data_IF_693041037850
#
_entry.id   IF_693041037850
#
_cell.length_a   1.000
_cell.length_b   1.000
_cell.length_c   1.000
_cell.angle_alpha   90.00
_cell.angle_beta   90.00
_cell.angle_gamma   90.00
#
_symmetry.space_group_name_H-M   'P 1'
#
loop_
_entity.id
_entity.type
_entity.pdbx_description
1 polymer ?
#
# COMPACT_ATOMS: atom_id res chain seq x y z
N UNK A 1 39.86 1.94 51.65
CA UNK A 1 40.67 2.51 50.35
C UNK A 1 39.20 2.45 49.19
N UNK A 2 38.33 3.38 49.29
CA UNK A 2 37.23 3.75 48.62
C UNK A 2 38.07 4.01 47.11
N UNK A 3 36.69 3.51 46.23
CA UNK A 3 37.37 3.59 44.87
C UNK A 3 36.40 4.57 44.35
N UNK A 4 37.59 5.73 44.24
CA UNK A 4 36.89 6.73 42.95
C UNK A 4 36.09 6.40 41.68
N UNK A 5 35.04 6.90 41.46
CA UNK A 5 33.89 7.34 40.52
C UNK A 5 34.52 7.93 39.33
N UNK A 6 35.03 8.14 38.35
CA UNK A 6 35.55 8.58 37.13
C UNK A 6 34.18 8.99 36.31
N UNK A 7 33.90 10.75 36.11
CA UNK A 7 32.51 10.70 35.49
C UNK A 7 32.56 10.27 33.71
N UNK A 8 31.58 9.86 33.30
CA UNK A 8 31.42 9.40 31.98
C UNK A 8 31.69 11.19 30.70
N UNK A 9 32.20 10.80 29.75
CA UNK A 9 32.36 12.24 29.11
C UNK A 9 30.94 12.15 28.37
N UNK A 10 30.42 13.16 28.07
CA UNK A 10 28.93 13.67 27.65
C UNK A 10 29.40 13.70 26.10
N UNK A 11 28.48 13.01 25.29
CA UNK A 11 28.17 12.49 23.91
C UNK A 11 27.90 14.36 23.46
N UNK A 12 28.75 13.94 22.44
CA UNK A 12 28.30 16.04 21.24
C UNK A 12 26.96 16.11 20.72
N UNK A 13 26.02 16.40 20.85
CA UNK A 13 25.22 17.34 20.48
C UNK A 13 24.45 17.08 18.74
N UNK A 14 24.59 15.71 18.37
CA UNK A 14 24.20 15.53 16.74
C UNK A 14 23.43 16.75 16.12
N UNK A 15 24.34 17.10 14.68
CA UNK A 15 24.17 18.43 13.96
C UNK A 15 22.47 17.94 13.36
N UNK A 16 21.47 18.73 13.47
CA UNK A 16 20.14 17.90 12.91
C UNK A 16 20.18 17.93 12.24
N UNK A 17 19.94 17.24 10.82
CA UNK A 17 19.86 16.66 9.36
C UNK A 17 18.79 17.54 8.81
N UNK A 18 19.18 17.83 7.84
CA UNK A 18 18.62 18.93 6.56
C UNK A 18 17.06 18.53 6.75
N UNK A 19 16.18 19.60 6.88
CA UNK A 19 14.90 19.55 6.39
C UNK A 19 14.66 19.39 4.69
N UNK A 20 14.21 18.05 4.58
CA UNK A 20 14.04 17.33 2.86
C UNK A 20 13.25 18.97 2.53
N UNK A 21 13.25 19.63 1.58
CA UNK A 21 12.08 20.91 0.89
C UNK A 21 11.29 19.82 0.22
N UNK A 22 9.98 19.88 0.49
CA UNK A 22 9.04 19.10 -0.36
C UNK A 22 9.23 19.60 -1.90
N UNK A 23 9.66 18.75 -3.32
CA UNK A 23 9.62 18.64 -4.60
C UNK A 23 8.38 19.37 -4.56
N UNK A 24 8.51 20.49 -6.25
CA UNK A 24 7.54 21.27 -6.81
C UNK A 24 6.70 20.23 -7.53
N UNK A 25 5.41 20.66 -7.39
CA UNK A 25 4.63 19.95 -8.38
C UNK A 25 4.57 19.43 -9.86
N UNK A 26 4.80 18.91 -10.99
CA UNK A 26 5.18 18.38 -11.83
C UNK A 26 4.63 19.55 -12.62
N UNK A 27 4.88 20.15 -13.79
CA UNK A 27 4.53 21.11 -15.01
C UNK A 27 3.67 20.36 -15.94
N UNK A 28 3.49 18.65 -15.88
CA UNK A 28 2.57 17.92 -16.66
C UNK A 28 2.25 16.92 -16.02
N UNK A 29 1.39 16.93 -14.69
CA UNK A 29 0.79 16.19 -13.82
C UNK A 29 0.37 15.07 -14.72
N UNK A 30 0.16 13.54 -14.13
CA UNK A 30 0.13 12.26 -14.67
C UNK A 30 -0.51 11.47 -13.83
N UNK A 31 -1.79 10.88 -13.58
CA UNK A 31 -2.52 9.84 -13.47
C UNK A 31 -2.53 8.91 -14.35
N UNK A 32 -2.05 7.51 -14.17
CA UNK A 32 -2.30 6.45 -14.77
C UNK A 32 -3.08 5.33 -14.08
N UNK A 33 -4.41 4.50 -14.38
CA UNK A 33 -4.59 3.51 -14.04
C UNK A 33 -4.64 2.48 -14.37
N UNK A 34 -3.97 1.04 -13.94
CA UNK A 34 -3.73 -0.26 -14.28
C UNK A 34 -4.33 -1.16 -13.30
N UNK A 35 -5.29 -1.89 -14.08
CA UNK A 35 -5.46 -2.91 -13.61
C UNK A 35 -4.21 -3.74 -13.73
N UNK A 36 -3.85 -4.07 -12.19
CA UNK A 36 -2.44 -4.70 -12.23
C UNK A 36 -2.76 -6.42 -12.33
N UNK A 37 -2.32 -7.15 -12.90
CA UNK A 37 -2.64 -8.35 -12.85
C UNK A 37 -1.71 -9.13 -11.71
N UNK A 38 -2.10 -10.72 -11.70
CA UNK A 38 -1.66 -11.73 -10.87
C UNK A 38 -0.59 -12.24 -10.99
N UNK A 39 0.59 -12.11 -9.31
CA UNK A 39 1.35 -12.31 -9.97
C UNK A 39 2.77 -11.52 -10.04
N UNK A 40 2.05 -10.19 -10.26
CA UNK A 40 3.01 -8.38 -10.77
C UNK A 40 3.63 -8.16 -9.68
N UNK A 41 4.28 -7.55 -9.30
CA UNK A 41 5.14 -6.55 -7.93
C UNK A 41 4.68 -5.22 -8.08
N UNK A 42 4.03 -4.90 -6.80
CA UNK A 42 4.35 -3.29 -7.63
C UNK A 42 5.24 -2.63 -7.31
N UNK A 43 6.31 -2.47 -8.07
CA UNK A 43 7.33 -1.80 -8.58
C UNK A 43 8.03 -1.88 -9.38
N UNK A 44 8.91 -1.11 -10.27
CA UNK A 44 9.62 -0.69 -11.33
C UNK A 44 10.61 -1.78 -11.45
N UNK A 45 11.58 -1.87 -10.59
CA UNK A 45 12.62 -2.30 -10.41
C UNK A 45 12.97 -3.85 -9.61
N UNK A 46 13.69 -4.98 -10.04
CA UNK A 46 12.98 -6.20 -8.83
C UNK A 46 14.79 -6.95 -9.37
N UNK A 47 14.98 -7.75 -8.31
CA UNK A 47 16.85 -8.51 -8.36
C UNK A 47 16.20 -9.99 -8.61
N UNK A 48 15.23 -10.67 -8.34
CA UNK A 48 14.69 -11.74 -8.59
C UNK A 48 14.38 -12.45 -9.93
N UNK A 49 14.03 -11.68 -10.80
CA UNK A 49 13.32 -11.99 -12.16
C UNK A 49 11.71 -12.71 -12.13
N UNK A 50 11.08 -11.46 -11.27
CA UNK A 50 9.80 -12.05 -10.76
C UNK A 50 9.01 -10.29 -11.90
N UNK A 51 7.77 -10.63 -12.35
CA UNK A 51 7.49 -9.68 -13.21
C UNK A 51 6.98 -8.32 -12.62
N UNK A 52 7.00 -6.91 -13.32
CA UNK A 52 7.06 -5.81 -12.59
C UNK A 52 6.02 -4.97 -13.81
N UNK A 53 5.77 -3.52 -12.68
CA UNK A 53 4.95 -2.61 -13.21
C UNK A 53 5.78 -2.14 -14.76
N UNK A 54 7.53 -2.39 -15.13
CA UNK A 54 7.37 -2.31 -16.08
C UNK A 54 6.83 -3.10 -17.34
N UNK A 55 6.41 -4.11 -16.93
CA UNK A 55 6.41 -4.92 -18.10
C UNK A 55 4.76 -4.45 -18.16
N UNK A 56 3.95 -3.57 -18.18
CA UNK A 56 2.80 -3.43 -18.26
C UNK A 56 2.61 -1.75 -17.86
N UNK A 57 3.58 -1.20 -17.89
CA UNK A 57 3.50 0.91 -18.06
C UNK A 57 4.66 1.13 -19.10
N UNK A 58 4.37 1.55 -20.07
CA UNK A 58 5.20 2.05 -21.33
C UNK A 58 5.94 3.47 -20.86
N UNK A 59 5.25 3.71 -19.53
CA UNK A 59 5.73 5.43 -18.91
C UNK A 59 6.46 5.53 -18.19
N UNK A 60 7.69 6.30 -18.59
CA UNK A 60 8.55 6.52 -17.84
C UNK A 60 8.16 7.55 -16.32
N UNK A 61 8.87 7.90 -15.57
CA UNK A 61 8.58 8.93 -14.43
C UNK A 61 7.26 9.07 -13.81
N UNK A 62 6.67 7.53 -13.51
CA UNK A 62 5.42 7.83 -12.65
C UNK A 62 5.93 6.45 -11.91
N UNK A 63 5.09 6.46 -10.42
CA UNK A 63 5.25 5.42 -9.22
C UNK A 63 3.69 5.35 -8.52
N UNK A 64 3.88 3.70 -8.17
CA UNK A 64 2.61 3.57 -7.51
C UNK A 64 1.93 4.70 -6.70
N UNK A 65 0.77 5.00 -6.73
CA UNK A 65 0.17 5.72 -5.35
C UNK A 65 -0.92 5.08 -4.76
N UNK A 66 -0.30 3.99 -3.43
CA UNK A 66 -0.46 2.88 -2.78
C UNK A 66 0.47 1.67 -3.59
N UNK A 67 0.20 1.09 -2.34
CA UNK A 67 0.77 -0.82 -3.16
C UNK A 67 -0.44 -1.53 -3.03
N UNK A 68 -0.40 -2.38 -4.03
CA UNK A 68 -1.17 -3.77 -4.26
C UNK A 68 -0.24 -4.60 -3.96
N UNK A 69 -0.63 -5.95 -3.54
CA UNK A 69 0.22 -7.23 -2.98
C UNK A 69 0.59 -7.69 -4.03
N UNK A 70 1.45 -8.53 -4.42
CA UNK A 70 1.83 -9.20 -5.50
C UNK A 70 0.49 -9.89 -6.08
N UNK A 71 0.33 -10.67 -4.98
CA UNK A 71 -0.99 -12.23 -5.20
C UNK A 71 -2.35 -11.33 -5.05
N UNK A 72 -2.39 -9.74 -4.64
CA UNK A 72 -3.40 -9.22 -5.21
C UNK A 72 -3.75 -8.62 -7.00
N UNK A 73 -4.98 -8.32 -7.33
CA UNK A 73 -5.11 -8.02 -8.90
C UNK A 73 -6.53 -6.56 -8.47
N UNK A 74 -6.55 -6.02 -9.65
CA UNK A 74 -7.13 -4.75 -9.85
C UNK A 74 -6.36 -3.39 -10.30
N UNK A 75 -7.29 -2.81 -9.44
CA UNK A 75 -6.84 -1.28 -9.88
C UNK A 75 -6.11 -0.43 -8.48
N UNK A 76 -4.70 -0.53 -9.44
CA UNK A 76 -3.56 0.14 -9.30
C UNK A 76 -3.18 1.86 -10.08
N UNK A 77 -3.18 2.50 -8.71
CA UNK A 77 -2.56 4.00 -9.45
C UNK A 77 -1.51 4.38 -9.20
N UNK A 78 -0.98 5.08 -10.39
CA UNK A 78 0.39 5.65 -11.16
C UNK A 78 0.55 6.77 -11.18
N UNK A 79 1.44 7.75 -10.62
CA UNK A 79 1.48 8.63 -10.79
C UNK A 79 2.74 9.58 -10.41
N UNK A 80 3.05 11.09 -11.28
CA UNK A 80 4.46 11.31 -11.11
C UNK A 80 4.12 12.78 -10.09
N UNK A 81 3.06 13.00 -9.57
CA UNK A 81 2.95 13.89 -8.59
C UNK A 81 2.98 13.44 -7.37
N UNK A 82 3.88 13.81 -6.66
CA UNK A 82 4.34 13.29 -4.89
C UNK A 82 3.40 14.02 -4.19
N UNK A 83 2.46 15.04 -4.29
CA UNK A 83 1.35 15.84 -3.34
C UNK A 83 -0.09 15.08 -3.39
N UNK A 84 -0.28 14.50 -4.67
CA UNK A 84 -1.21 13.37 -5.37
C UNK A 84 -1.14 11.92 -4.79
N UNK A 85 0.09 11.92 -4.87
CA UNK A 85 1.07 10.08 -4.40
C UNK A 85 0.78 9.95 -2.56
N UNK A 86 1.42 11.24 -1.83
CA UNK A 86 0.83 11.28 -0.61
C UNK A 86 -0.72 11.53 -0.42
N UNK A 87 -1.41 12.33 -0.70
CA UNK A 87 -2.95 11.71 -0.84
C UNK A 87 -3.62 10.99 -0.48
N UNK A 88 -3.11 10.07 -1.85
CA UNK A 88 -3.11 8.79 -2.26
C UNK A 88 -3.27 7.16 -0.90
N UNK A 89 -2.12 7.97 -0.74
CA UNK A 89 -1.46 6.36 -0.34
C UNK A 89 -1.06 6.78 1.05
N UNK A 90 -1.46 7.87 1.87
CA UNK A 90 -0.82 8.16 3.59
C UNK A 90 -2.65 7.63 4.09
N UNK A 91 -2.59 6.46 4.94
CA UNK A 91 -3.70 6.25 5.97
C UNK A 91 -4.32 7.53 5.99
N UNK A 92 -3.25 8.37 6.68
CA UNK A 92 -4.14 9.78 7.44
C UNK A 92 -5.45 10.28 6.77
N UNK A 93 -5.54 9.86 5.13
CA UNK A 93 -6.84 10.34 4.51
C UNK A 93 -7.79 9.55 4.39
N UNK A 94 -7.49 8.06 4.92
CA UNK A 94 -9.00 7.56 4.91
C UNK A 94 -9.50 7.33 3.54
N UNK A 95 -8.89 7.40 2.42
CA UNK A 95 -9.51 6.63 1.47
C UNK A 95 -10.08 5.59 1.62
N UNK A 96 -11.50 5.44 1.32
CA UNK A 96 -12.29 4.11 0.36
C UNK A 96 -11.61 3.31 -0.60
N UNK A 97 -11.81 2.27 0.01
CA UNK A 97 -11.11 0.71 -1.39
C UNK A 97 -12.07 0.20 -1.06
N UNK A 98 -12.56 -0.17 -2.15
CA UNK A 98 -13.51 -1.59 -2.23
C UNK A 98 -13.00 -2.40 -3.29
N UNK A 99 -13.29 -3.85 -2.49
CA UNK A 99 -12.02 -5.04 -2.74
C UNK A 99 -13.63 -6.20 -3.31
N UNK A 100 -13.32 -7.14 -4.27
CA UNK A 100 -13.83 -8.41 -4.68
C UNK A 100 -12.95 -9.37 -3.94
N UNK A 101 -13.62 -9.86 -3.03
CA UNK A 101 -12.44 -11.23 -2.27
C UNK A 101 -13.50 -12.54 -2.63
N UNK A 102 -12.47 -13.43 -3.50
CA UNK A 102 -12.87 -14.89 -3.15
C UNK A 102 -12.61 -15.38 -1.80
N UNK A 103 -13.39 -16.28 -0.81
CA UNK A 103 -13.07 -17.01 -0.11
C UNK A 103 -13.39 -18.32 -0.43
N UNK A 104 -12.68 -19.17 0.88
CA UNK A 104 -13.06 -20.49 0.64
C UNK A 104 -14.54 -20.48 1.35
N UNK A 105 -15.50 -21.72 0.85
CA UNK A 105 -17.10 -22.01 1.42
C UNK A 105 -17.87 -20.55 0.84
N UNK A 106 -18.74 -20.71 1.86
CA UNK A 106 -19.85 -19.51 1.70
C UNK A 106 -19.44 -18.50 2.61
N UNK A 107 -19.82 -17.28 2.72
CA UNK A 107 -19.58 -16.67 4.01
C UNK A 107 -21.55 -16.44 4.30
N UNK A 108 -21.22 -16.17 5.98
CA UNK A 108 -22.81 -16.03 6.47
C UNK A 108 -22.83 -15.13 7.14
N UNK A 109 -24.48 -14.79 7.27
CA UNK A 109 -24.62 -13.32 7.30
C UNK A 109 -24.04 -13.04 8.33
N UNK A 110 -23.92 -13.50 9.79
CA UNK A 110 -23.17 -13.65 11.49
C UNK A 110 -21.49 -13.01 11.02
N UNK A 111 -20.87 -13.63 10.09
CA UNK A 111 -19.54 -13.44 9.49
C UNK A 111 -19.41 -11.81 9.13
N UNK A 112 -20.50 -11.53 7.83
CA UNK A 112 -20.59 -9.96 7.25
C UNK A 112 -20.72 -8.88 8.24
N UNK A 113 -21.63 -9.41 9.21
CA UNK A 113 -22.01 -8.37 10.76
C UNK A 113 -20.64 -8.46 11.66
N UNK A 114 -20.15 -9.24 11.29
CA UNK A 114 -18.80 -8.98 12.43
C UNK A 114 -17.63 -8.04 11.67
N UNK A 115 -18.01 -8.51 10.39
CA UNK A 115 -16.86 -7.72 9.47
C UNK A 115 -17.21 -6.19 9.38
N UNK A 116 -18.75 -6.18 9.24
CA UNK A 116 -19.28 -4.10 9.08
C UNK A 116 -18.72 -3.89 10.31
N UNK A 117 -19.32 -4.31 12.04
CA UNK A 117 -18.77 -4.04 13.45
C UNK A 117 -17.10 -3.67 13.14
N UNK A 118 -16.57 -4.43 13.13
CA UNK A 118 -14.85 -4.42 12.83
C UNK A 118 -14.71 -6.10 13.85
N UNK A 119 -12.95 -6.48 13.68
CA UNK A 119 -12.87 -7.48 13.80
C UNK A 119 -11.45 -7.06 14.51
N UNK A 120 -11.11 -8.19 15.68
CA UNK A 120 -9.87 -7.34 16.18
C UNK A 120 -8.96 -8.47 15.68
N UNK A 121 -7.76 -7.82 15.01
CA UNK A 121 -6.18 -8.10 14.71
C UNK A 121 -5.49 -8.39 15.58
N UNK A 122 -4.39 -8.62 15.18
CA UNK A 122 -2.67 -9.02 15.95
C UNK A 122 -2.49 -6.88 16.45
N UNK A 123 -3.15 -6.39 15.82
CA UNK A 123 -2.37 -4.96 15.33
C UNK A 123 -3.66 -4.35 16.57
N UNK A 124 -4.90 -4.64 16.59
CA UNK A 124 -5.94 -4.23 17.36
C UNK A 124 -7.16 -4.52 16.45
N UNK A 125 -8.34 -3.54 16.80
CA UNK A 125 -9.31 -3.37 16.19
C UNK A 125 -9.39 -2.80 15.05
N UNK A 126 -9.60 -3.50 13.91
CA UNK A 126 -10.47 -2.41 12.37
C UNK A 126 -11.59 -1.62 12.58
N UNK A 127 -11.40 -0.94 11.97
CA UNK A 127 -12.59 0.33 12.04
C UNK A 127 -13.76 -0.49 10.85
N UNK A 128 -14.78 -0.06 11.12
CA UNK A 128 -15.98 -0.32 10.91
C UNK A 128 -16.04 -0.39 9.02
N UNK A 129 -16.97 -0.97 8.37
CA UNK A 129 -16.39 -1.64 7.02
C UNK A 129 -18.19 -1.62 6.37
N UNK A 130 -17.66 -1.86 5.12
CA UNK A 130 -19.32 -2.29 4.56
C UNK A 130 -18.76 -3.35 3.83
N UNK A 131 -19.37 -4.66 4.01
CA UNK A 131 -19.12 -6.40 3.44
C UNK A 131 -20.38 -6.46 3.34
N UNK A 132 -20.71 -7.30 1.84
CA UNK A 132 -21.67 -7.84 1.14
C UNK A 132 -21.52 -9.19 0.27
N UNK A 133 -22.13 -10.14 0.55
CA UNK A 133 -22.14 -11.32 -0.66
C UNK A 133 -22.55 -10.70 -1.72
N UNK A 134 -21.50 -10.93 -2.83
CA UNK A 134 -21.61 -10.82 -4.18
C UNK A 134 -22.43 -12.03 -4.97
N UNK A 135 -23.01 -12.03 -6.32
CA UNK A 135 -23.31 -12.98 -7.08
C UNK A 135 -22.16 -13.23 -7.40
N UNK A 136 -21.55 -14.64 -7.86
CA UNK A 136 -20.79 -14.81 -8.91
C UNK A 136 -20.92 -14.42 -10.42
N UNK A 137 -20.00 -13.69 -10.74
CA UNK A 137 -19.80 -12.71 -12.08
C UNK A 137 -18.47 -12.80 -13.09
N UNK A 138 -18.63 -12.84 -14.25
CA UNK A 138 -17.76 -13.35 -14.76
C UNK A 138 -16.58 -12.46 -14.78
N UNK A 139 -15.60 -12.75 -14.38
CA UNK A 139 -13.94 -12.15 -14.48
C UNK A 139 -13.04 -12.51 -15.35
N UNK A 140 -11.85 -11.38 -15.55
CA UNK A 140 -10.93 -11.88 -16.69
C UNK A 140 -10.64 -13.51 -15.89
N UNK A 141 -9.90 -14.28 -17.44
CA UNK A 141 -9.22 -15.07 -16.82
C UNK A 141 -8.11 -14.77 -15.50
N UNK A 142 -7.62 -15.63 -14.68
CA UNK A 142 -6.45 -15.34 -13.97
C UNK A 142 -5.54 -16.41 -14.26
N UNK A 143 -4.30 -15.95 -14.07
CA UNK A 143 -2.79 -16.76 -14.78
C UNK A 143 -2.25 -17.19 -13.19
N UNK A 144 -3.14 -18.36 -12.41
CA UNK A 144 -2.64 -19.10 -11.42
C UNK A 144 -1.40 -20.02 -12.12
N UNK A 145 -0.98 -20.34 -11.02
CA UNK A 145 0.11 -21.62 -10.68
C UNK A 145 -0.41 -23.03 -10.72
#
# INVERSE_FOLDING_TARGET
>A
MPRTSRPRPSRPAGKALPRRVAKAAPAAPRLLLLNKPFNVLTQFNDADGRATLKDYVPAPGVYPAGRLDRDSEGLLLLTNDGRLQARIADPKHKLAKTYWVQVEGEASEEQLIRLREGVELNDGMTLPAEAKLLAETDLWPRDTP
#
